data_IF_097427992704
#
_entry.id   IF_097427992704
#
_cell.length_a   1.000
_cell.length_b   1.000
_cell.length_c   1.000
_cell.angle_alpha   90.00
_cell.angle_beta   90.00
_cell.angle_gamma   90.00
#
_symmetry.space_group_name_H-M   'P 1'
#
loop_
_entity.id
_entity.type
_entity.pdbx_description
1 polymer ?
#
# COMPACT_ATOMS: atom_id res chain seq x y z
N UNK A 1 -20.40 -8.15 26.54
CA UNK A 1 -19.23 -7.10 26.21
C UNK A 1 -19.50 -6.31 24.37
N UNK A 2 -19.59 -5.03 24.32
CA UNK A 2 -20.12 -4.70 22.94
C UNK A 2 -18.62 -4.96 22.09
N UNK A 3 -18.39 -6.38 21.27
CA UNK A 3 -16.83 -6.20 20.85
C UNK A 3 -16.30 -4.54 19.84
N UNK A 4 -17.82 -4.17 19.35
CA UNK A 4 -17.51 -2.77 18.62
C UNK A 4 -16.66 -1.48 19.29
N UNK A 5 -16.41 -1.70 20.56
CA UNK A 5 -15.66 -0.70 21.26
C UNK A 5 -14.23 -1.07 21.74
N UNK A 6 -13.87 -2.52 21.35
CA UNK A 6 -12.86 -2.66 21.62
C UNK A 6 -11.69 -2.09 21.07
N UNK A 7 -10.44 -2.11 20.66
CA UNK A 7 -9.39 -1.70 20.33
C UNK A 7 -9.22 -2.39 19.27
N UNK A 8 -7.94 -2.35 18.03
CA UNK A 8 -7.84 -3.00 17.12
C UNK A 8 -7.42 -4.17 17.49
N UNK A 9 -6.05 -3.38 18.36
CA UNK A 9 -4.90 -4.82 19.16
C UNK A 9 -5.91 -5.85 19.99
N UNK A 10 -7.24 -5.09 20.32
CA UNK A 10 -7.64 -6.73 21.04
C UNK A 10 -8.79 -7.44 20.14
N UNK A 11 -9.04 -6.75 19.33
CA UNK A 11 -9.76 -7.43 18.42
C UNK A 11 -9.42 -8.79 17.39
N UNK A 12 -8.24 -8.29 17.29
CA UNK A 12 -6.96 -9.51 16.40
C UNK A 12 -7.20 -10.90 17.26
N UNK A 13 -7.08 -10.78 18.60
CA UNK A 13 -6.60 -12.26 18.96
C UNK A 13 -8.26 -12.73 19.27
N UNK A 14 -8.90 -12.10 19.18
CA UNK A 14 -10.80 -12.46 18.91
C UNK A 14 -11.48 -13.29 17.64
N UNK A 15 -10.49 -12.62 16.58
CA UNK A 15 -10.43 -13.37 15.34
C UNK A 15 -10.01 -14.42 14.89
N UNK A 16 -8.60 -14.84 15.62
CA UNK A 16 -7.63 -15.32 15.66
C UNK A 16 -8.74 -16.76 15.94
N UNK A 17 -9.56 -16.34 16.86
CA UNK A 17 -10.33 -17.64 17.40
C UNK A 17 -11.38 -17.62 17.09
N UNK A 18 -12.04 -16.93 15.93
CA UNK A 18 -12.95 -17.36 14.97
C UNK A 18 -14.34 -16.24 15.01
N UNK A 19 -14.25 -15.14 16.11
CA UNK A 19 -15.14 -14.34 16.46
C UNK A 19 -15.48 -13.54 15.00
N UNK A 20 -16.22 -13.69 14.17
CA UNK A 20 -17.33 -13.12 13.24
C UNK A 20 -17.35 -11.55 13.49
N UNK A 21 -17.65 -11.10 14.64
CA UNK A 21 -17.89 -9.68 15.34
C UNK A 21 -16.35 -8.93 15.13
N UNK A 22 -15.55 -9.46 15.69
CA UNK A 22 -14.62 -8.95 15.49
C UNK A 22 -13.73 -8.73 14.44
N UNK A 23 -14.26 -9.56 13.51
CA UNK A 23 -13.61 -9.36 11.61
C UNK A 23 -14.10 -8.15 11.44
N UNK A 24 -15.41 -8.81 11.36
CA UNK A 24 -16.57 -7.33 11.10
C UNK A 24 -16.57 -5.80 11.55
N UNK A 25 -15.79 -5.85 12.54
CA UNK A 25 -15.61 -4.57 13.20
C UNK A 25 -14.45 -3.91 12.90
N UNK A 26 -13.16 -4.84 12.69
CA UNK A 26 -11.79 -4.65 12.16
C UNK A 26 -12.07 -4.03 10.04
N UNK A 27 -12.77 -4.83 9.65
CA UNK A 27 -13.63 -5.04 8.13
C UNK A 27 -14.43 -3.28 7.91
N UNK A 28 -15.29 -3.07 8.74
CA UNK A 28 -15.93 -2.12 8.65
C UNK A 28 -14.67 -0.57 8.94
N UNK A 29 -13.69 -0.66 9.92
CA UNK A 29 -12.82 0.50 9.99
C UNK A 29 -11.86 0.61 8.90
N UNK A 30 -11.28 -0.72 8.29
CA UNK A 30 -9.92 -0.62 7.81
C UNK A 30 -10.39 -0.94 6.18
N UNK A 31 -12.01 -1.77 5.60
CA UNK A 31 -11.83 -1.46 4.31
C UNK A 31 -11.89 -0.27 3.50
N UNK A 32 -12.33 0.87 3.83
CA UNK A 32 -12.41 1.84 3.12
C UNK A 32 -10.17 2.58 2.58
N UNK A 33 -9.48 2.27 3.68
CA UNK A 33 -8.57 2.34 3.66
C UNK A 33 -7.72 1.70 2.83
N UNK A 34 -7.95 0.27 2.67
CA UNK A 34 -6.87 -0.94 2.04
C UNK A 34 -8.01 -0.78 0.48
N UNK A 35 -8.89 -0.76 0.44
CA UNK A 35 -9.48 -0.45 -1.26
C UNK A 35 -8.73 0.35 -2.01
N UNK A 36 -8.83 2.02 -1.14
CA UNK A 36 -8.64 2.92 -2.04
C UNK A 36 -6.64 2.92 -1.92
N UNK A 37 -5.78 2.07 -1.24
CA UNK A 37 -4.67 1.33 -1.27
C UNK A 37 -4.41 1.02 -2.64
N UNK A 38 -5.74 -0.17 -2.58
CA UNK A 38 -5.81 -1.04 -3.54
C UNK A 38 -5.64 -0.29 -5.08
N UNK A 39 -6.68 0.46 -5.07
CA UNK A 39 -7.15 1.26 -6.07
C UNK A 39 -5.90 2.10 -7.07
N UNK A 40 -5.56 2.86 -5.91
CA UNK A 40 -4.54 3.56 -6.75
C UNK A 40 -3.30 2.95 -6.92
N UNK A 41 -2.73 1.45 -6.56
CA UNK A 41 -2.18 0.61 -7.42
C UNK A 41 -1.68 0.22 -8.43
N UNK A 42 -3.39 -0.32 -8.31
CA UNK A 42 -3.82 -1.34 -9.57
C UNK A 42 -4.28 -0.80 -10.70
N UNK A 43 -5.07 0.49 -10.52
CA UNK A 43 -5.66 1.65 -11.06
C UNK A 43 -7.33 0.62 -11.94
N UNK A 44 -7.61 -0.31 -11.64
CA UNK A 44 -9.04 -1.21 -11.84
C UNK A 44 -9.52 -1.37 -10.84
N UNK A 45 -10.87 -1.23 -10.83
CA UNK A 45 -12.14 -1.09 -9.69
C UNK A 45 -12.13 -2.23 -9.09
N UNK A 46 -12.66 -3.56 -10.05
CA UNK A 46 -12.65 -5.03 -10.36
C UNK A 46 -11.16 -5.71 -9.53
N UNK A 47 -10.03 -5.01 -9.92
CA UNK A 47 -8.73 -5.87 -9.42
C UNK A 47 -8.68 -5.03 -8.08
N UNK A 48 -8.73 -3.74 -7.88
CA UNK A 48 -9.12 -3.72 -6.59
C UNK A 48 -10.03 -3.93 -5.60
N UNK A 49 -10.81 -4.45 -5.70
CA UNK A 49 -11.94 -5.26 -4.85
C UNK A 49 -11.27 -6.33 -4.52
N UNK A 50 -11.02 -7.14 -5.70
CA UNK A 50 -10.42 -8.23 -5.40
C UNK A 50 -9.09 -8.73 -4.62
N UNK A 51 -8.09 -7.32 -4.82
CA UNK A 51 -7.54 -7.75 -3.77
C UNK A 51 -7.79 -7.12 -2.40
N UNK A 52 -8.65 -6.43 -2.22
CA UNK A 52 -9.32 -6.10 -0.76
C UNK A 52 -9.80 -7.32 -0.44
N UNK A 53 -10.48 -7.72 -1.24
CA UNK A 53 -11.28 -8.98 -0.31
C UNK A 53 -10.08 -10.44 -0.17
N UNK A 54 -9.22 -10.53 -0.70
CA UNK A 54 -7.96 -11.83 -1.10
C UNK A 54 -7.48 -11.25 0.56
N UNK A 55 -7.10 -9.86 1.05
CA UNK A 55 -6.08 -9.50 1.81
C UNK A 55 -7.02 -9.66 3.32
N UNK A 56 -8.26 -9.20 3.22
CA UNK A 56 -9.15 -9.53 4.22
C UNK A 56 -9.24 -11.31 4.74
N UNK A 57 -9.31 -11.95 3.40
CA UNK A 57 -9.84 -13.11 3.61
C UNK A 57 -8.28 -13.67 4.27
N UNK A 58 -7.14 -13.14 3.76
CA UNK A 58 -5.75 -13.55 4.64
C UNK A 58 -5.78 -13.02 5.89
N UNK A 59 -6.15 -11.83 6.08
CA UNK A 59 -6.23 -11.73 7.56
C UNK A 59 -6.98 -12.58 8.79
N UNK A 60 -8.10 -12.78 7.91
CA UNK A 60 -9.15 -13.96 9.14
C UNK A 60 -8.35 -15.54 9.33
N UNK A 61 -7.62 -15.54 8.05
CA UNK A 61 -6.93 -17.09 8.19
C UNK A 61 -5.68 -17.03 9.31
N UNK A 62 -5.14 -16.20 8.86
CA UNK A 62 -3.70 -15.70 9.69
C UNK A 62 -3.72 -14.25 10.82
N UNK A 63 -4.94 -14.51 11.20
CA UNK A 63 -5.38 -13.22 12.57
C UNK A 63 -4.10 -13.55 13.44
N UNK A 64 -3.08 -14.58 13.90
CA UNK A 64 -2.17 -14.83 14.67
C UNK A 64 -1.10 -14.37 14.53
N UNK A 65 -0.77 -13.60 13.28
CA UNK A 65 0.75 -13.67 13.18
C UNK A 65 0.91 -11.69 13.25
N UNK A 66 -0.28 -10.86 14.04
CA UNK A 66 0.17 -9.60 14.65
C UNK A 66 0.88 -9.63 15.12
N UNK A 67 1.60 -8.68 15.34
CA UNK A 67 3.40 -8.23 16.11
C UNK A 67 2.92 -6.67 16.27
N UNK A 68 2.74 -6.01 17.83
CA UNK A 68 2.14 -5.13 18.42
C UNK A 68 3.17 -4.32 18.15
N UNK A 69 4.60 -4.88 18.38
CA UNK A 69 6.08 -4.57 18.40
C UNK A 69 6.25 -3.62 16.95
N UNK A 70 5.92 -4.39 16.10
CA UNK A 70 6.18 -3.79 14.25
C UNK A 70 5.08 -2.40 14.22
N UNK A 71 4.14 -2.51 14.46
CA UNK A 71 3.37 -1.05 13.91
C UNK A 71 1.89 -1.27 14.59
N UNK A 72 1.30 -0.57 14.24
CA UNK A 72 -0.77 -0.70 14.27
C UNK A 72 -0.96 -1.96 13.56
N UNK A 73 -2.57 -2.36 14.10
CA UNK A 73 -2.80 -2.91 13.40
C UNK A 73 -3.31 -2.43 11.81
N UNK A 74 -3.79 -1.21 11.49
CA UNK A 74 -3.89 -0.33 10.40
C UNK A 74 -2.77 -0.68 9.10
N UNK A 75 -1.40 -0.55 9.92
CA UNK A 75 -0.25 -0.25 8.96
C UNK A 75 0.24 -2.09 8.59
N UNK A 76 -0.49 -2.97 9.35
CA UNK A 76 -0.50 -4.62 9.12
C UNK A 76 -0.97 -4.71 8.36
N UNK A 77 -2.59 -4.37 7.94
CA UNK A 77 -3.86 -4.64 6.99
C UNK A 77 -2.98 -4.23 5.35
N UNK A 78 -2.52 -2.52 5.46
CA UNK A 78 -2.20 -1.85 4.54
C UNK A 78 -0.73 -2.87 4.12
N UNK A 79 -0.31 -3.11 4.92
CA UNK A 79 1.06 -4.12 4.40
C UNK A 79 0.84 -5.49 3.95
N UNK A 80 -0.45 -6.17 4.14
CA UNK A 80 -0.84 -7.20 3.16
C UNK A 80 -1.45 -6.68 2.43
N UNK A 81 -2.13 -5.49 2.38
CA UNK A 81 -3.21 -4.98 1.06
C UNK A 81 -1.93 -5.11 -0.09
N UNK A 82 -1.01 -4.01 0.31
CA UNK A 82 0.15 -3.53 -0.65
C UNK A 82 0.99 -4.99 -1.28
N UNK A 83 0.95 -6.02 -0.79
CA UNK A 83 1.79 -6.87 -0.90
C UNK A 83 1.16 -8.21 -2.33
N UNK A 84 -0.29 -7.94 -1.69
CA UNK A 84 -1.17 -8.40 -2.79
C UNK A 84 -1.53 -7.41 -4.06
N UNK A 85 -1.48 -6.73 -4.45
CA UNK A 85 -1.73 -5.33 -5.05
C UNK A 85 -0.30 -5.44 -5.91
N UNK A 86 1.05 -5.79 -5.62
CA UNK A 86 1.71 -6.28 -6.26
C UNK A 86 1.96 -7.37 -6.73
N UNK A 87 1.22 -8.20 -6.22
CA UNK A 87 1.19 -9.75 -6.87
C UNK A 87 0.07 -9.52 -7.81
N UNK A 88 -0.61 -8.54 -8.07
CA UNK A 88 -1.70 -8.78 -9.01
C UNK A 88 -0.99 -8.17 -10.26
N UNK A 89 -0.50 -6.98 -9.97
CA UNK A 89 0.66 -6.07 -10.84
C UNK A 89 1.42 -6.71 -11.73
N UNK A 90 2.26 -7.57 -10.56
CA UNK A 90 2.97 -8.56 -11.84
C UNK A 90 2.66 -9.44 -12.29
N UNK A 91 1.40 -10.46 -12.14
CA UNK A 91 0.22 -11.38 -12.69
C UNK A 91 -0.08 -10.57 -14.18
N UNK A 92 -0.26 -9.24 -13.99
CA UNK A 92 -0.96 -9.00 -15.34
C UNK A 92 0.22 -8.49 -16.06
N UNK A 93 1.00 -8.13 -15.91
CA UNK A 93 2.39 -8.38 -16.41
C UNK A 93 3.07 -9.34 -17.37
N UNK A 94 2.78 -10.72 -16.64
CA UNK A 94 3.35 -11.80 -17.32
C UNK A 94 2.00 -11.95 -18.19
N UNK A 95 0.47 -12.10 -18.07
CA UNK A 95 0.17 -11.85 -19.15
C UNK A 95 0.16 -10.79 -20.34
N UNK A 96 0.12 -9.64 -20.01
CA UNK A 96 0.14 -8.73 -20.76
C UNK A 96 1.73 -9.35 -21.78
N UNK A 97 3.23 -9.83 -21.00
CA UNK A 97 3.71 -9.86 -21.68
C UNK A 97 3.62 -11.73 -23.14
N UNK A 98 2.68 -12.06 -22.33
CA UNK A 98 2.22 -13.26 -22.92
C UNK A 98 1.24 -13.03 -24.61
N UNK A 99 0.57 -11.78 -24.29
CA UNK A 99 -0.74 -11.51 -25.42
C UNK A 99 -0.08 -10.55 -26.26
N UNK A 100 1.42 -9.60 -25.78
CA UNK A 100 2.05 -8.76 -26.67
C UNK A 100 3.25 -9.39 -27.23
N UNK A 101 3.36 -9.65 -28.42
CA UNK A 101 4.37 -9.47 -29.61
C UNK A 101 3.85 -8.04 -30.10
N UNK A 102 2.62 -6.96 -29.47
CA UNK A 102 2.29 -5.98 -29.78
C UNK A 102 2.45 -4.41 -28.96
N UNK A 103 3.11 -3.71 -29.06
CA UNK A 103 3.11 -2.89 -28.59
C UNK A 103 2.16 -2.11 -27.67
N UNK A 104 3.05 -1.53 -26.22
CA UNK A 104 2.23 -0.44 -25.30
C UNK A 104 2.37 -0.68 -23.74
N UNK A 105 3.51 -1.12 -23.30
CA UNK A 105 3.63 -1.24 -21.79
C UNK A 105 3.45 0.22 -21.25
N UNK A 106 3.80 1.29 -21.76
CA UNK A 106 3.97 2.80 -21.22
C UNK A 106 2.94 3.25 -20.89
N UNK A 107 1.48 2.79 -21.49
CA UNK A 107 0.43 4.07 -21.59
C UNK A 107 -0.70 3.59 -19.75
N UNK A 108 0.31 2.82 -18.58
CA UNK A 108 -0.88 2.81 -17.21
C UNK A 108 -0.05 3.50 -16.30
N UNK A 109 0.67 4.60 -16.86
CA UNK A 109 1.10 5.75 -15.61
C UNK A 109 0.01 6.94 -15.66
N UNK A 110 -0.83 7.06 -15.88
CA UNK A 110 -2.35 7.89 -16.33
C UNK A 110 -2.69 7.66 -14.61
N UNK A 111 -2.33 8.64 -13.48
CA UNK A 111 -2.85 8.87 -12.31
C UNK A 111 -4.47 8.52 -12.49
N UNK A 112 -4.81 7.65 -11.62
CA UNK A 112 -6.48 7.43 -11.32
C UNK A 112 -6.87 9.03 -10.75
N UNK A 113 -8.26 9.36 -11.82
CA UNK A 113 -8.73 10.46 -11.42
C UNK A 113 -9.31 10.06 -10.08
N UNK A 114 -9.33 10.81 -8.98
CA UNK A 114 -9.96 10.86 -8.20
C UNK A 114 -11.55 10.11 -7.31
N UNK A 115 -10.63 9.12 -6.78
CA UNK A 115 -11.56 8.68 -5.66
C UNK A 115 -10.79 9.19 -4.19
N UNK A 116 -11.34 10.76 -4.34
CA UNK A 116 -10.43 11.80 -3.61
C UNK A 116 -11.23 12.08 -1.91
N UNK A 117 -12.50 11.45 -1.70
CA UNK A 117 -13.42 12.22 -1.17
C UNK A 117 -13.58 11.60 0.11
N UNK A 118 -13.12 10.25 0.50
CA UNK A 118 -13.55 9.80 1.94
C UNK A 118 -11.43 10.03 2.74
N UNK A 119 -11.17 9.52 2.30
CA UNK A 119 -9.32 8.88 2.63
C UNK A 119 -8.74 10.18 2.94
N UNK A 120 -9.15 11.88 1.98
CA UNK A 120 -7.91 12.77 2.07
C UNK A 120 -8.38 13.32 3.47
N UNK A 121 -9.21 13.07 4.48
CA UNK A 121 -9.44 13.95 5.89
C UNK A 121 -8.70 13.19 7.02
N UNK A 122 -8.29 12.49 6.57
CA UNK A 122 -7.57 11.71 7.79
C UNK A 122 -5.56 13.05 8.06
N UNK A 123 -5.44 13.43 9.18
CA UNK A 123 -4.31 14.26 9.21
C UNK A 123 -3.09 13.65 9.25
N UNK A 124 -3.13 12.07 8.91
CA UNK A 124 -1.89 11.15 9.04
C UNK A 124 -1.85 11.07 7.13
N UNK A 125 -2.81 11.58 6.26
CA UNK A 125 -2.55 11.20 4.71
C UNK A 125 -2.19 12.74 4.20
N UNK A 126 -2.31 13.77 5.44
CA UNK A 126 -2.25 15.10 4.44
C UNK A 126 -0.44 15.30 5.43
N UNK A 127 -0.01 14.34 6.55
CA UNK A 127 1.43 14.34 6.94
C UNK A 127 2.19 13.39 5.92
N UNK A 128 2.33 12.75 5.33
CA UNK A 128 2.55 11.50 4.15
C UNK A 128 2.56 12.56 2.91
N UNK A 129 1.43 12.73 2.44
CA UNK A 129 1.63 13.80 1.11
C UNK A 129 2.48 15.21 1.56
N UNK A 130 2.66 15.74 2.52
CA UNK A 130 3.51 16.89 2.87
C UNK A 130 5.11 16.41 3.02
N UNK A 131 4.99 14.73 3.54
CA UNK A 131 6.81 14.44 3.26
C UNK A 131 7.33 13.54 2.21
N UNK A 132 6.14 13.47 0.89
CA UNK A 132 6.39 12.82 -0.60
C UNK A 132 6.80 14.09 -1.33
N UNK A 133 6.17 15.74 -1.04
CA UNK A 133 6.11 16.88 -1.41
C UNK A 133 7.65 17.62 -1.66
N UNK A 134 8.03 17.30 -0.31
CA UNK A 134 9.50 17.55 -0.04
C UNK A 134 10.63 17.36 -0.68
N UNK A 135 9.82 15.81 -1.39
CA UNK A 135 11.23 15.05 -2.15
C UNK A 135 11.52 15.60 -3.60
N UNK A 136 13.03 15.74 -3.54
CA UNK A 136 13.33 16.11 -5.46
C UNK A 136 12.77 14.58 -6.28
N UNK A 137 12.31 15.19 -7.41
CA UNK A 137 11.66 14.66 -8.34
C UNK A 137 12.27 13.23 -8.48
N UNK A 138 13.57 13.10 -8.57
CA UNK A 138 14.28 11.98 -8.72
C UNK A 138 14.20 10.89 -7.63
N UNK A 139 14.00 11.50 -6.50
CA UNK A 139 13.60 10.47 -5.20
C UNK A 139 12.19 10.33 -5.34
N UNK A 140 11.55 10.91 -5.19
CA UNK A 140 9.89 10.62 -5.47
C UNK A 140 9.51 9.73 -6.63
N UNK A 141 10.49 10.06 -7.52
CA UNK A 141 9.92 8.80 -9.10
C UNK A 141 10.21 7.57 -8.50
N UNK A 142 11.80 7.43 -7.83
CA UNK A 142 11.98 6.03 -7.55
C UNK A 142 11.06 5.61 -6.52
N UNK A 143 10.41 6.47 -5.43
CA UNK A 143 9.84 5.65 -4.28
C UNK A 143 8.66 4.96 -5.19
N UNK A 144 8.06 5.99 -6.16
CA UNK A 144 6.84 5.53 -6.75
C UNK A 144 6.91 4.55 -7.26
N UNK A 145 7.66 4.44 -8.20
CA UNK A 145 7.60 3.06 -9.14
C UNK A 145 7.99 1.49 -8.06
N UNK A 146 9.03 2.20 -7.01
CA UNK A 146 8.84 0.63 -5.99
C UNK A 146 7.77 0.61 -5.35
N UNK A 147 6.87 1.51 -4.70
CA UNK A 147 6.22 1.28 -3.83
C UNK A 147 4.80 0.87 -4.32
N UNK A 148 4.46 2.02 -5.54
CA UNK A 148 3.18 1.55 -5.89
C UNK A 148 3.55 1.01 -7.01
N UNK A 149 4.45 0.88 -8.23
CA UNK A 149 4.49 0.14 -9.35
C UNK A 149 5.05 -1.15 -8.97
N UNK A 150 5.48 -1.65 -8.17
CA UNK A 150 6.27 -2.74 -7.43
C UNK A 150 7.11 -3.19 -8.18
N UNK A 151 7.53 -2.09 -8.80
CA UNK A 151 8.93 -2.79 -9.53
C UNK A 151 10.15 -2.67 -8.65
N UNK A 152 11.40 -3.45 -8.49
CA UNK A 152 12.67 -4.03 -8.38
C UNK A 152 13.29 -2.52 -8.68
N UNK A 153 15.00 -2.70 -7.76
CA UNK A 153 15.72 -1.41 -7.82
C UNK A 153 16.30 -2.08 -9.44
N UNK A 154 16.59 -3.13 -10.20
CA UNK A 154 16.83 -3.37 -11.37
C UNK A 154 15.64 -3.00 -12.29
N UNK A 155 14.65 -3.13 -12.04
CA UNK A 155 14.09 -2.65 -13.56
C UNK A 155 13.75 -1.05 -13.43
N UNK A 156 13.64 -0.34 -12.20
CA UNK A 156 13.84 0.93 -12.06
C UNK A 156 14.92 1.65 -12.65
N UNK A 157 16.15 1.02 -12.71
CA UNK A 157 17.76 1.30 -12.71
C UNK A 157 17.59 1.24 -14.70
N UNK A 158 16.80 0.30 -15.13
CA UNK A 158 16.93 -0.12 -16.45
C UNK A 158 15.39 0.89 -17.13
N UNK A 159 14.81 1.16 -16.47
CA UNK A 159 13.37 2.06 -17.10
C UNK A 159 13.52 3.89 -17.13
N UNK A 160 14.70 3.78 -16.08
CA UNK A 160 14.90 5.58 -15.54
C UNK A 160 16.72 5.53 -16.52
N UNK A 161 17.30 4.46 -16.97
CA UNK A 161 18.10 4.44 -17.67
C UNK A 161 19.35 4.74 -16.86
N UNK A 162 19.47 4.54 -15.81
CA UNK A 162 20.24 5.05 -14.34
C UNK A 162 21.25 3.23 -14.19
N UNK A 163 22.49 3.72 -13.32
CA UNK A 163 23.07 2.85 -12.52
C UNK A 163 22.41 2.49 -11.05
N UNK A 164 22.17 1.20 -11.38
CA UNK A 164 21.58 0.68 -10.22
C UNK A 164 21.54 1.32 -8.71
N UNK A 165 23.29 1.67 -8.59
CA UNK A 165 23.32 2.29 -7.23
C UNK A 165 23.39 4.07 -6.97
N UNK A 166 22.57 3.95 -8.46
CA UNK A 166 22.03 5.69 -7.79
C UNK A 166 20.32 5.56 -7.59
N UNK A 167 19.68 4.68 -8.26
CA UNK A 167 18.50 3.68 -7.86
C UNK A 167 18.19 3.48 -6.51
N UNK A 168 19.42 2.89 -5.95
CA UNK A 168 19.57 2.94 -4.40
C UNK A 168 19.93 3.68 -3.51
N UNK A 169 20.47 4.81 -3.99
CA UNK A 169 20.84 6.06 -3.40
C UNK A 169 19.87 6.83 -2.89
N UNK A 170 19.35 6.81 -4.61
CA UNK A 170 17.90 7.89 -4.48
C UNK A 170 16.73 7.45 -3.01
N UNK A 171 16.36 6.10 -3.11
CA UNK A 171 15.65 5.50 -2.80
C UNK A 171 15.80 5.51 -1.22
N UNK A 172 17.15 5.04 -0.69
CA UNK A 172 17.97 5.55 0.52
C UNK A 172 17.33 7.04 0.88
N UNK A 173 18.01 8.19 0.55
CA UNK A 173 17.98 9.59 0.59
C UNK A 173 16.60 9.90 0.76
N UNK A 174 15.58 9.50 -0.29
CA UNK A 174 14.04 9.85 -0.46
C UNK A 174 13.57 9.06 0.82
N UNK A 175 13.75 7.91 1.34
CA UNK A 175 13.27 7.56 2.76
C UNK A 175 13.75 7.98 3.77
N UNK A 176 14.96 8.27 3.54
CA UNK A 176 15.17 8.99 5.47
C UNK A 176 14.68 10.29 5.37
N UNK A 177 14.85 11.10 4.33
CA UNK A 177 13.71 12.28 4.27
C UNK A 177 12.30 12.02 4.89
N UNK A 178 11.91 11.68 4.29
CA UNK A 178 10.07 10.92 4.76
C UNK A 178 10.21 11.29 6.08
N UNK A 179 11.37 9.86 6.74
CA UNK A 179 11.16 9.47 8.04
C UNK A 179 11.28 10.92 8.61
N UNK A 180 12.19 11.44 8.53
CA UNK A 180 12.51 12.86 9.22
C UNK A 180 11.45 13.91 9.37
N UNK A 181 10.58 13.73 8.69
CA UNK A 181 9.16 14.78 8.43
C UNK A 181 8.22 14.20 9.01
N UNK A 182 8.10 12.55 8.74
CA UNK A 182 7.21 11.92 9.73
C UNK A 182 7.18 12.30 11.23
N UNK A 183 8.91 11.86 11.37
CA UNK A 183 8.96 12.03 13.03
C UNK A 183 8.80 13.67 13.49
N UNK A 184 9.13 14.49 12.99
CA UNK A 184 8.79 16.03 12.74
C UNK A 184 7.20 16.12 13.38
N UNK A 185 6.65 15.56 12.40
CA UNK A 185 4.62 15.69 12.52
C UNK A 185 4.08 14.73 13.62
N UNK A 186 4.77 13.97 14.07
CA UNK A 186 4.42 13.10 15.29
C UNK A 186 4.63 13.49 16.86
N UNK A 187 4.97 14.60 16.62
CA UNK A 187 5.47 15.30 17.69
C UNK A 187 4.57 16.67 17.94
N UNK A 188 3.71 16.80 17.04
CA UNK A 188 2.69 18.06 17.54
C UNK A 188 0.97 17.47 17.57
#
# INVERSE_FOLDING_TARGET
MDVRALADEDLIPLMARGDARAFEAVYERHSGAAYSLAYRMVGARSVAEDVTQEAFLNLWRSGAHYDRVRGSVRTWILGIVHHRAIDALRRASVHSRRRSDDETAAERLEAPDRVEEDVARSDEAAIVRNAMDILPADQLKVIELAYFGGFTHVEIAEMLEAPIGTVKGRMRLGLKKMREVLAQGAVG
#
